data_IF_786202772840
#
_entry.id   IF_786202772840
#
_cell.length_a   1.000
_cell.length_b   1.000
_cell.length_c   1.000
_cell.angle_alpha   90.00
_cell.angle_beta   90.00
_cell.angle_gamma   90.00
#
_symmetry.space_group_name_H-M   'P 1'
#
loop_
_entity.id
_entity.type
_entity.pdbx_description
1 polymer ?
#
# COMPACT_ATOMS: atom_id res chain seq x y z
N UNK A 1 -1.66 20.12 23.60
CA UNK A 1 -1.73 19.08 22.67
C UNK A 1 -0.07 19.24 22.32
N UNK A 2 0.64 18.08 22.01
CA UNK A 2 1.75 18.13 22.03
C UNK A 2 1.99 18.18 20.66
N UNK A 3 3.32 18.95 20.14
CA UNK A 3 3.82 19.26 18.56
C UNK A 3 5.01 18.19 18.75
N UNK A 4 5.37 17.33 18.03
CA UNK A 4 6.26 16.21 18.25
C UNK A 4 7.76 16.92 15.85
N UNK A 5 8.70 16.95 16.65
CA UNK A 5 9.53 17.20 15.98
C UNK A 5 11.07 16.14 16.26
N UNK A 6 10.94 15.38 14.87
CA UNK A 6 11.23 14.27 14.66
C UNK A 6 12.61 14.81 13.58
N UNK A 7 14.03 14.68 14.38
CA UNK A 7 14.93 15.06 13.59
C UNK A 7 15.83 13.35 13.28
N UNK A 8 15.85 13.34 12.17
CA UNK A 8 17.04 12.34 11.65
C UNK A 8 18.59 12.73 11.81
N UNK A 9 19.51 12.00 11.92
CA UNK A 9 20.70 12.69 12.20
C UNK A 9 21.87 11.54 11.66
N UNK A 10 22.93 11.77 11.28
CA UNK A 10 23.76 11.17 10.38
C UNK A 10 24.98 11.61 11.23
N UNK A 11 26.17 10.80 10.38
CA UNK A 11 27.54 11.62 11.99
C UNK A 11 27.87 12.42 11.94
N UNK A 12 27.26 13.42 10.49
CA UNK A 12 28.66 14.53 10.60
C UNK A 12 27.33 15.67 10.44
N UNK A 13 25.96 15.15 11.10
CA UNK A 13 25.05 16.18 11.12
C UNK A 13 24.64 16.53 12.56
N UNK A 14 25.17 17.74 12.99
CA UNK A 14 24.17 18.52 14.68
C UNK A 14 23.01 18.57 14.31
N UNK A 15 22.30 17.95 15.32
CA UNK A 15 20.31 17.86 14.98
C UNK A 15 19.85 19.31 15.86
N UNK A 16 19.62 20.10 15.32
CA UNK A 16 18.60 21.16 15.66
C UNK A 16 17.09 20.85 16.54
N UNK A 17 17.01 21.31 17.92
CA UNK A 17 16.02 21.48 18.58
C UNK A 17 14.98 22.76 19.08
N UNK A 18 14.12 22.03 18.90
CA UNK A 18 12.82 23.25 18.73
C UNK A 18 12.60 23.83 20.24
N UNK A 19 12.87 24.86 20.60
CA UNK A 19 12.50 25.53 22.01
C UNK A 19 11.07 26.01 22.08
N UNK A 20 9.92 25.52 22.14
CA UNK A 20 8.61 25.82 21.94
C UNK A 20 7.93 25.23 23.20
N UNK A 21 6.87 25.70 23.89
CA UNK A 21 6.14 25.67 24.34
C UNK A 21 5.37 24.37 23.85
N UNK A 22 5.22 22.88 24.99
CA UNK A 22 4.62 21.75 24.27
C UNK A 22 5.28 21.27 23.57
N UNK A 23 6.13 21.38 22.64
CA UNK A 23 7.61 20.54 21.79
C UNK A 23 7.76 19.25 22.42
N UNK A 24 7.78 18.27 21.84
CA UNK A 24 8.21 17.27 22.18
C UNK A 24 9.55 16.90 20.94
N UNK A 25 11.24 17.06 21.27
CA UNK A 25 12.20 16.67 20.36
C UNK A 25 12.49 15.49 20.36
N UNK A 26 12.39 14.94 19.11
CA UNK A 26 13.05 12.99 18.89
C UNK A 26 14.41 12.80 17.92
N UNK A 27 15.34 13.01 18.29
CA UNK A 27 16.46 12.63 17.42
C UNK A 27 16.40 11.40 16.97
N UNK A 28 16.70 11.11 15.71
CA UNK A 28 16.83 9.36 15.46
C UNK A 28 17.80 9.29 14.47
N UNK A 29 18.62 8.27 15.58
CA UNK A 29 20.35 8.21 14.08
C UNK A 29 19.65 7.25 13.03
N UNK A 30 20.21 8.00 11.85
CA UNK A 30 19.24 6.73 10.37
C UNK A 30 20.82 6.62 10.45
N UNK A 31 22.59 6.65 10.55
CA UNK A 31 23.21 6.36 11.06
C UNK A 31 24.19 6.17 11.94
N UNK A 32 24.90 4.82 12.44
CA UNK A 32 26.06 4.96 13.44
C UNK A 32 27.04 3.87 13.33
N UNK A 33 28.07 4.98 13.62
CA UNK A 33 29.39 4.36 12.87
C UNK A 33 29.68 3.93 11.64
N UNK A 34 29.00 4.27 10.54
CA UNK A 34 29.14 4.06 9.18
C UNK A 34 27.76 3.26 8.40
N UNK A 35 26.82 3.14 9.86
CA UNK A 35 25.79 1.95 9.42
C UNK A 35 24.38 2.25 9.37
N UNK A 36 23.91 2.52 8.45
CA UNK A 36 22.74 2.75 8.22
C UNK A 36 21.39 1.87 9.19
N UNK A 37 20.61 2.59 9.76
CA UNK A 37 20.05 1.88 10.99
C UNK A 37 18.70 1.61 10.70
N UNK A 38 17.84 0.75 11.24
CA UNK A 38 15.95 0.47 11.19
C UNK A 38 15.65 -0.11 9.94
N UNK A 39 16.53 -1.33 9.05
CA UNK A 39 16.40 -1.40 8.42
C UNK A 39 17.11 -1.32 6.72
N UNK A 40 17.23 0.02 6.86
CA UNK A 40 17.23 0.57 5.44
C UNK A 40 19.06 0.34 5.23
N UNK A 41 20.18 -0.48 5.64
CA UNK A 41 21.58 -0.72 5.58
C UNK A 41 20.83 -2.31 4.86
N UNK A 42 20.44 -2.73 5.72
CA UNK A 42 19.81 -4.41 5.12
C UNK A 42 19.54 -4.46 3.83
N UNK A 43 18.38 -3.67 3.49
CA UNK A 43 17.93 -3.24 2.24
C UNK A 43 18.49 -2.66 1.21
N UNK A 44 19.92 -1.64 1.28
CA UNK A 44 20.41 -1.78 0.43
C UNK A 44 21.68 -2.45 0.34
N UNK A 45 22.37 -3.41 1.43
CA UNK A 45 22.72 -4.31 0.75
C UNK A 45 22.43 -5.44 0.50
N UNK A 46 21.14 -5.68 0.31
CA UNK A 46 20.39 -7.08 -0.23
C UNK A 46 19.92 -6.50 -1.76
N UNK A 47 19.92 -5.25 -1.62
CA UNK A 47 19.50 -4.40 -3.61
C UNK A 47 21.03 -4.70 -4.25
N UNK A 48 22.25 -4.22 -3.79
CA UNK A 48 23.11 -4.24 -4.05
C UNK A 48 23.69 -5.68 -4.67
N UNK A 49 23.21 -6.77 -4.14
CA UNK A 49 23.56 -8.28 -3.91
C UNK A 49 23.01 -8.41 -5.14
N UNK A 50 21.89 -8.21 -5.91
CA UNK A 50 21.30 -8.25 -7.23
C UNK A 50 22.12 -7.34 -8.04
N UNK A 51 22.63 -6.39 -8.03
CA UNK A 51 23.13 -5.38 -9.05
C UNK A 51 22.21 -4.34 -9.33
N UNK A 52 21.80 -3.81 -8.49
CA UNK A 52 20.79 -2.55 -7.69
C UNK A 52 21.69 -1.55 -6.97
N UNK A 53 21.82 -0.18 -7.45
CA UNK A 53 22.99 0.34 -6.51
C UNK A 53 22.01 1.67 -6.58
N UNK A 54 21.17 2.08 -5.62
CA UNK A 54 20.46 3.24 -5.39
C UNK A 54 21.23 4.62 -5.61
N UNK A 55 20.22 5.83 -6.09
CA UNK A 55 21.07 6.91 -6.01
C UNK A 55 20.98 7.42 -4.58
N UNK A 56 21.68 8.63 -4.70
CA UNK A 56 21.47 9.92 -2.78
C UNK A 56 20.04 9.93 -3.05
N UNK A 57 19.53 10.40 -4.17
CA UNK A 57 17.68 11.19 -4.05
C UNK A 57 16.83 9.62 -3.80
N UNK A 58 17.44 8.43 -3.98
CA UNK A 58 16.46 7.31 -3.80
C UNK A 58 16.28 6.76 -2.52
N UNK A 59 17.68 7.02 -1.61
CA UNK A 59 18.13 6.76 -0.15
C UNK A 59 17.38 7.45 0.54
N UNK A 60 17.55 9.13 0.12
CA UNK A 60 17.21 10.07 0.95
C UNK A 60 15.28 10.08 0.78
N UNK A 61 14.70 9.51 -0.44
CA UNK A 61 13.58 9.03 0.03
C UNK A 61 13.27 7.80 0.98
N UNK A 62 13.88 6.78 0.94
CA UNK A 62 13.69 5.43 1.73
C UNK A 62 13.79 6.40 3.11
N UNK A 63 14.75 6.96 3.70
CA UNK A 63 15.12 7.89 4.85
C UNK A 63 14.31 8.30 5.41
N UNK A 64 13.26 9.76 4.36
CA UNK A 64 12.18 10.10 4.43
C UNK A 64 11.02 9.01 5.14
N UNK A 65 11.21 8.14 4.38
CA UNK A 65 9.75 7.19 4.41
C UNK A 65 9.95 6.81 5.72
N UNK A 66 11.52 6.26 6.03
CA UNK A 66 11.63 5.76 7.63
C UNK A 66 11.15 6.39 8.61
N UNK A 67 11.35 7.67 9.10
CA UNK A 67 10.92 8.75 9.58
C UNK A 67 9.47 8.91 9.93
N UNK A 68 8.98 9.08 8.67
CA UNK A 68 7.31 9.25 8.57
C UNK A 68 6.49 7.53 9.02
N UNK A 69 7.40 6.50 8.54
CA UNK A 69 6.43 5.26 9.39
C UNK A 69 7.23 5.10 11.10
N UNK A 70 7.98 5.48 11.12
CA UNK A 70 8.37 5.93 12.47
C UNK A 70 7.38 6.64 13.41
N UNK A 71 7.40 7.49 12.57
CA UNK A 71 6.17 8.59 13.80
C UNK A 71 4.95 8.10 13.50
N UNK A 72 4.66 8.21 12.38
CA UNK A 72 2.68 6.77 12.62
C UNK A 72 2.83 5.95 13.16
N UNK A 73 3.64 5.12 13.57
CA UNK A 73 3.14 3.71 14.14
C UNK A 73 4.27 4.52 15.70
N UNK A 74 4.36 5.25 16.39
CA UNK A 74 5.16 5.87 17.71
C UNK A 74 4.59 6.74 18.20
N UNK A 75 3.47 7.34 17.58
CA UNK A 75 3.33 8.10 17.92
C UNK A 75 1.34 8.19 18.35
N UNK A 76 0.65 7.68 19.64
CA UNK A 76 -0.13 7.54 19.47
C UNK A 76 -1.58 8.81 19.39
N UNK A 77 -2.85 8.77 18.14
CA UNK A 77 -3.50 9.70 18.17
C UNK A 77 -4.65 9.85 19.25
N UNK A 78 -5.18 9.27 19.80
CA UNK A 78 -5.36 9.15 21.13
C UNK A 78 -4.59 10.11 22.29
N UNK A 79 -3.56 9.71 22.81
CA UNK A 79 -3.16 10.53 23.37
C UNK A 79 -2.18 12.08 23.07
N UNK A 80 -1.95 12.15 22.04
CA UNK A 80 -1.23 13.42 21.32
C UNK A 80 -1.94 14.12 20.70
N UNK A 81 -2.89 14.09 19.95
CA UNK A 81 -3.75 14.44 19.15
C UNK A 81 -4.84 15.50 20.08
N UNK A 82 -5.62 16.57 19.78
CA UNK A 82 -6.58 17.16 20.47
C UNK A 82 -8.02 16.47 20.47
N UNK A 83 -8.28 16.22 18.90
CA UNK A 83 -9.53 15.49 18.93
C UNK A 83 -9.50 13.90 18.66
N UNK A 84 -8.65 13.44 19.39
CA UNK A 84 -8.27 11.81 19.18
C UNK A 84 -7.83 11.61 17.25
N UNK A 85 -7.22 12.43 16.63
CA UNK A 85 -7.53 11.95 15.52
C UNK A 85 -5.85 12.65 14.52
N UNK A 86 -6.39 14.23 14.47
CA UNK A 86 -5.37 14.84 14.13
C UNK A 86 -3.79 15.27 15.14
N UNK A 87 -3.16 14.45 14.14
CA UNK A 87 -1.50 15.18 15.10
C UNK A 87 -1.32 15.91 14.73
N UNK A 88 0.07 16.70 14.92
CA UNK A 88 0.90 17.74 14.74
C UNK A 88 2.25 17.17 14.78
N UNK A 89 2.91 16.46 13.32
CA UNK A 89 4.16 16.28 13.20
C UNK A 89 5.08 17.09 12.23
N UNK A 90 6.54 17.41 12.40
CA UNK A 90 7.42 18.05 11.54
C UNK A 90 8.60 17.22 11.79
N UNK A 91 9.06 16.60 10.40
CA UNK A 91 10.34 16.02 10.01
C UNK A 91 11.64 16.50 9.87
N UNK A 92 12.53 17.15 10.19
CA UNK A 92 13.52 17.38 9.92
C UNK A 92 15.01 16.14 8.98
N UNK A 93 14.91 15.99 7.97
CA UNK A 93 15.52 15.07 6.95
C UNK A 93 16.80 15.72 6.81
N UNK A 94 17.95 15.50 7.12
CA UNK A 94 19.30 15.63 5.92
C UNK A 94 19.28 14.83 4.79
N UNK A 95 19.50 15.94 3.98
CA UNK A 95 19.39 15.36 1.81
C UNK A 95 21.14 15.87 1.43
N UNK A 96 21.12 14.69 0.82
CA UNK A 96 22.54 15.54 -0.07
C UNK A 96 22.31 16.53 -1.14
N UNK A 97 21.01 16.45 -1.53
CA UNK A 97 20.77 17.37 -2.83
C UNK A 97 19.78 18.86 -1.95
N UNK A 98 20.19 19.05 -1.42
CA UNK A 98 18.95 19.87 -0.30
C UNK A 98 18.22 21.67 -1.46
N UNK A 99 18.72 21.85 -2.08
CA UNK A 99 18.03 22.88 -2.93
C UNK A 99 17.38 22.16 -3.86
N UNK A 100 17.30 20.75 -4.37
CA UNK A 100 15.96 20.54 -4.77
C UNK A 100 14.79 19.53 -3.93
N UNK A 101 15.20 19.50 -2.82
CA UNK A 101 14.43 18.96 -1.64
C UNK A 101 13.86 19.87 -0.93
N UNK A 102 14.45 21.00 -1.00
CA UNK A 102 13.57 21.91 -0.29
C UNK A 102 12.42 22.75 -0.72
N UNK A 103 12.48 23.13 -2.45
CA UNK A 103 11.45 23.28 -3.50
C UNK A 103 9.92 21.84 -2.70
N UNK A 104 10.50 20.73 -2.60
CA UNK A 104 9.31 19.82 -1.99
C UNK A 104 8.36 19.60 -1.08
N UNK A 105 9.28 20.95 0.13
CA UNK A 105 8.07 20.39 1.53
C UNK A 105 7.25 20.60 1.45
N UNK A 106 6.58 21.76 0.54
CA UNK A 106 4.73 21.94 0.36
C UNK A 106 4.00 20.37 -0.01
N UNK A 107 4.88 19.62 -0.72
CA UNK A 107 3.92 18.81 -1.70
C UNK A 107 4.11 17.16 -0.69
N UNK A 108 5.42 16.93 -0.24
CA UNK A 108 5.40 16.20 0.75
C UNK A 108 4.36 16.64 1.98
N UNK A 109 4.48 17.52 2.62
CA UNK A 109 3.39 17.87 3.51
C UNK A 109 1.82 17.50 3.00
N UNK A 110 1.52 17.90 1.88
CA UNK A 110 0.47 17.61 0.88
C UNK A 110 0.09 16.35 0.89
N UNK A 111 0.99 15.46 0.42
CA UNK A 111 1.14 14.05 0.30
C UNK A 111 0.27 13.73 2.01
N UNK A 112 1.71 13.77 2.65
CA UNK A 112 1.53 12.84 3.95
C UNK A 112 0.02 13.44 4.67
N UNK A 113 -0.70 15.03 4.65
CA UNK A 113 -1.88 14.86 5.10
C UNK A 113 -2.46 14.14 4.62
N UNK A 114 -3.35 14.40 2.94
CA UNK A 114 -3.96 13.18 2.25
C UNK A 114 -3.94 11.60 2.75
N UNK A 115 -2.45 11.00 2.84
CA UNK A 115 -2.52 9.64 2.99
C UNK A 115 -2.90 10.08 4.92
N UNK A 116 -2.80 10.34 5.82
CA UNK A 116 -2.80 10.40 7.28
C UNK A 116 -3.83 10.67 7.89
N UNK A 117 -4.44 12.15 7.56
CA UNK A 117 -5.10 13.14 8.39
C UNK A 117 -4.22 13.90 8.92
N UNK A 118 -3.13 13.65 9.18
CA UNK A 118 -2.36 14.65 10.15
C UNK A 118 -1.65 15.76 9.87
N UNK A 119 -1.54 16.88 10.35
CA UNK A 119 -0.87 17.96 9.95
C UNK A 119 1.01 17.83 9.94
N UNK A 120 1.43 17.60 8.73
CA UNK A 120 3.07 17.31 8.54
C UNK A 120 3.48 18.78 7.95
N UNK A 121 4.67 18.75 8.73
CA UNK A 121 5.90 19.93 8.09
C UNK A 121 6.61 19.43 7.94
N UNK A 122 7.76 19.50 6.26
CA UNK A 122 8.86 18.63 6.35
C UNK A 122 9.92 19.73 6.03
N UNK A 123 10.92 19.36 6.47
CA UNK A 123 12.10 20.57 6.39
C UNK A 123 13.15 19.53 5.90
N UNK A 124 14.27 19.83 4.99
CA UNK A 124 15.59 19.88 4.94
C UNK A 124 16.56 20.42 4.95
N UNK A 125 18.06 19.25 5.29
CA UNK A 125 18.91 20.57 5.69
C UNK A 125 19.89 19.29 5.14
N UNK A 126 21.04 20.01 4.59
CA UNK A 126 22.21 19.40 3.95
C UNK A 126 22.83 18.37 4.90
N UNK A 127 23.55 16.93 4.19
CA UNK A 127 24.52 16.41 4.67
C UNK A 127 25.31 16.43 3.62
N UNK A 128 26.61 16.21 4.10
CA UNK A 128 27.81 15.95 3.20
C UNK A 128 28.08 14.39 2.97
N UNK A 129 27.92 13.43 3.92
CA UNK A 129 28.49 11.95 3.33
C UNK A 129 27.81 11.36 2.55
N UNK A 130 28.06 10.67 1.30
CA UNK A 130 27.51 10.21 0.35
C UNK A 130 27.04 8.32 1.01
N UNK A 131 25.93 8.06 0.87
CA UNK A 131 24.77 7.15 0.93
C UNK A 131 24.80 5.91 -0.04
N UNK A 132 25.76 6.21 -1.13
CA UNK A 132 25.68 5.25 -2.19
C UNK A 132 27.19 4.22 -1.48
N UNK A 133 26.79 3.04 -2.36
CA UNK A 133 27.85 1.87 -1.94
C UNK A 133 29.09 2.65 -2.91
N UNK A 134 29.92 2.63 -2.50
CA UNK A 134 31.67 2.96 -2.77
C UNK A 134 32.32 1.90 -3.19
N UNK A 135 31.57 0.25 -3.23
CA UNK A 135 32.06 -0.79 -3.27
C UNK A 135 32.25 -0.89 -4.99
N UNK A 136 33.15 -2.03 -5.97
CA UNK A 136 33.59 -2.00 -6.80
C UNK A 136 31.77 -2.74 -7.02
N UNK A 137 31.18 -1.98 -8.10
CA UNK A 137 29.52 -2.44 -8.72
C UNK A 137 30.09 -3.87 -9.46
N UNK A 138 29.79 -5.23 -8.88
CA UNK A 138 28.85 -5.88 -9.56
C UNK A 138 28.35 -5.85 -10.81
N UNK A 139 28.34 -6.73 -11.60
CA UNK A 139 27.31 -6.26 -13.31
C UNK A 139 25.89 -6.06 -12.53
N UNK A 140 25.29 -4.89 -13.40
CA UNK A 140 24.17 -3.98 -13.13
C UNK A 140 22.80 -4.89 -13.83
N UNK A 141 21.97 -4.83 -12.73
CA UNK A 141 20.84 -5.38 -12.44
C UNK A 141 19.93 -5.02 -14.21
N UNK A 142 19.61 -6.98 -15.04
CA UNK A 142 19.25 -6.45 -16.22
C UNK A 142 17.16 -6.71 -15.67
N UNK A 143 16.85 -5.87 -15.14
CA UNK A 143 15.26 -6.36 -15.14
C UNK A 143 14.57 -5.42 -16.18
N UNK A 144 13.11 -5.78 -16.41
CA UNK A 144 12.39 -5.37 -17.34
C UNK A 144 11.49 -4.51 -17.28
N UNK A 145 11.52 -4.81 -15.13
CA UNK A 145 10.11 -4.69 -14.48
C UNK A 145 10.44 -4.27 -13.07
N UNK A 146 10.05 -3.33 -12.30
CA UNK A 146 9.71 -3.01 -10.69
C UNK A 146 8.37 -3.15 -10.61
N UNK A 147 8.17 -3.86 -9.48
CA UNK A 147 6.53 -3.86 -9.24
C UNK A 147 6.61 -4.48 -7.47
N UNK A 148 5.49 -3.56 -6.88
CA UNK A 148 5.45 -3.87 -4.89
C UNK A 148 4.52 -5.14 -5.43
N UNK A 149 5.12 -6.09 -4.29
CA UNK A 149 4.61 -7.26 -3.99
C UNK A 149 4.26 -7.16 -2.70
N UNK A 150 2.63 -6.97 -2.47
CA UNK A 150 1.98 -7.09 -1.15
C UNK A 150 1.54 -8.90 -0.80
N UNK A 151 1.43 -9.40 -1.79
CA UNK A 151 1.39 -10.53 -1.42
C UNK A 151 -0.56 -11.14 -1.54
N UNK A 152 -0.61 -9.75 -2.07
CA UNK A 152 -2.29 -9.90 -2.58
C UNK A 152 -2.58 -10.08 -4.02
N UNK A 153 -4.01 -10.43 -4.32
CA UNK A 153 -4.35 -10.82 -5.44
C UNK A 153 -4.09 -10.01 -6.55
N UNK A 154 -4.22 -8.61 -5.96
CA UNK A 154 -3.69 -7.65 -7.41
C UNK A 154 -2.24 -7.53 -7.70
N UNK A 155 -1.21 -7.45 -6.81
CA UNK A 155 0.34 -7.67 -7.34
C UNK A 155 0.01 -9.33 -7.71
N UNK A 156 -0.42 -10.29 -7.17
CA UNK A 156 -0.07 -11.47 -7.97
C UNK A 156 -0.66 -11.88 -9.25
N UNK A 157 -1.70 -10.92 -9.86
CA UNK A 157 -2.26 -10.94 -11.69
C UNK A 157 -1.04 -9.98 -12.15
N UNK A 158 -0.36 -9.32 -11.41
CA UNK A 158 0.30 -7.95 -12.23
C UNK A 158 1.80 -8.86 -12.52
N UNK A 159 2.32 -9.61 -11.30
CA UNK A 159 3.52 -10.68 -11.65
C UNK A 159 3.21 -11.86 -12.55
N UNK A 160 2.18 -12.43 -12.33
CA UNK A 160 1.77 -13.49 -13.63
C UNK A 160 2.19 -13.09 -15.14
N UNK A 161 1.06 -11.70 -15.13
CA UNK A 161 1.15 -11.21 -16.41
C UNK A 161 2.49 -10.57 -16.78
N UNK A 162 2.90 -10.21 -16.01
CA UNK A 162 4.57 -10.15 -16.40
C UNK A 162 6.08 -11.14 -16.84
N UNK A 163 5.81 -12.35 -15.65
CA UNK A 163 6.02 -13.21 -16.08
C UNK A 163 5.58 -14.25 -17.08
N UNK A 164 4.49 -14.21 -17.34
CA UNK A 164 4.26 -14.39 -18.86
C UNK A 164 4.28 -14.50 -20.20
N UNK A 165 4.98 -12.75 -20.30
CA UNK A 165 5.29 -12.05 -20.54
C UNK A 165 6.91 -12.49 -21.51
N UNK A 166 7.15 -13.29 -20.43
CA UNK A 166 8.68 -13.45 -20.42
C UNK A 166 9.16 -12.27 -19.80
N UNK A 167 9.16 -11.50 -19.08
CA UNK A 167 9.67 -9.70 -18.26
C UNK A 167 10.41 -11.01 -17.05
N UNK A 168 11.98 -10.59 -16.91
CA UNK A 168 12.38 -10.67 -15.69
C UNK A 168 12.42 -9.58 -14.72
N UNK A 169 11.06 -9.95 -13.36
CA UNK A 169 10.70 -8.78 -12.64
C UNK A 169 11.24 -8.90 -11.71
N UNK A 170 11.60 -7.48 -11.03
CA UNK A 170 12.16 -7.36 -9.66
C UNK A 170 11.05 -6.89 -8.48
N UNK A 171 10.95 -7.76 -7.76
CA UNK A 171 9.75 -7.79 -6.47
C UNK A 171 9.89 -6.77 -5.65
N UNK A 172 9.58 -5.79 -5.54
CA UNK A 172 9.95 -4.89 -4.15
C UNK A 172 8.48 -5.32 -3.28
N UNK A 173 8.85 -5.44 -2.23
CA UNK A 173 7.89 -6.17 -0.51
C UNK A 173 8.55 -5.41 0.34
N UNK A 174 7.30 -5.56 1.25
CA UNK A 174 7.63 -4.62 2.65
C UNK A 174 6.50 -5.68 3.55
N UNK A 175 6.98 -6.24 4.65
CA UNK A 175 6.74 -6.98 5.44
C UNK A 175 6.61 -6.35 7.03
N UNK A 176 5.44 -6.09 7.51
CA UNK A 176 5.34 -5.47 8.80
C UNK A 176 5.30 -6.63 9.56
N UNK A 177 4.96 -7.74 9.42
CA UNK A 177 4.94 -8.95 10.40
C UNK A 177 5.10 -10.13 9.67
N UNK A 178 5.92 -11.49 10.51
CA UNK A 178 6.33 -12.58 10.24
C UNK A 178 5.01 -13.36 9.24
N UNK A 179 3.94 -13.06 9.34
CA UNK A 179 2.76 -14.28 8.56
C UNK A 179 2.49 -13.59 7.09
N UNK A 180 2.94 -11.69 7.20
CA UNK A 180 2.95 -11.65 5.47
C UNK A 180 4.09 -12.05 4.98
N UNK A 181 5.32 -11.87 5.79
CA UNK A 181 6.78 -12.42 5.17
C UNK A 181 6.55 -14.01 4.63
N UNK A 182 5.52 -14.93 5.49
CA UNK A 182 5.96 -16.03 5.35
C UNK A 182 4.73 -16.14 4.02
N UNK A 183 3.92 -15.65 3.52
CA UNK A 183 3.07 -15.49 2.34
C UNK A 183 3.37 -15.08 1.27
N UNK A 184 4.41 -13.98 1.15
CA UNK A 184 5.25 -13.26 0.23
C UNK A 184 5.80 -15.19 -0.01
N UNK A 185 6.90 -15.30 0.52
CA UNK A 185 8.24 -16.15 0.41
C UNK A 185 7.62 -17.40 0.22
N UNK A 186 6.27 -18.10 0.51
CA UNK A 186 5.69 -19.13 -0.39
C UNK A 186 4.99 -18.95 -1.90
N UNK A 187 4.58 -17.64 -1.49
CA UNK A 187 3.86 -17.48 -3.08
C UNK A 187 5.53 -17.34 -4.41
N UNK A 188 6.68 -16.79 -3.80
CA UNK A 188 7.68 -16.79 -4.48
C UNK A 188 8.65 -18.14 -5.18
N UNK A 189 8.03 -19.41 -3.84
CA UNK A 189 8.41 -20.59 -3.94
C UNK A 189 7.64 -20.95 -5.32
N UNK A 190 6.35 -20.81 -5.17
CA UNK A 190 5.62 -21.03 -6.28
C UNK A 190 5.71 -20.55 -7.46
N UNK A 191 6.10 -19.25 -7.82
CA UNK A 191 6.40 -17.98 -8.62
C UNK A 191 7.51 -18.92 -9.42
N UNK A 192 8.80 -19.47 -8.74
CA UNK A 192 10.19 -19.96 -8.58
C UNK A 192 9.98 -21.88 -9.56
N UNK A 193 8.73 -22.10 -8.95
CA UNK A 193 8.32 -23.37 -9.30
C UNK A 193 7.80 -23.36 -11.06
N UNK A 194 6.83 -22.54 -11.07
CA UNK A 194 6.58 -22.05 -12.60
C UNK A 194 7.11 -21.67 -13.39
N UNK A 195 7.84 -20.44 -13.07
CA UNK A 195 8.60 -19.79 -13.74
C UNK A 195 10.73 -19.88 -14.21
N UNK A 196 10.93 -21.13 -13.50
CA UNK A 196 12.28 -21.37 -13.06
C UNK A 196 13.77 -20.95 -14.39
N UNK A 197 12.86 -20.65 -15.20
CA UNK A 197 13.66 -19.85 -16.52
C UNK A 197 13.74 -18.50 -15.97
N UNK A 198 13.02 -17.80 -15.49
CA UNK A 198 13.03 -16.14 -15.55
C UNK A 198 12.62 -15.83 -14.45
N UNK A 199 12.68 -16.64 -13.17
CA UNK A 199 12.30 -16.61 -12.10
C UNK A 199 12.37 -14.87 -11.55
N UNK A 200 11.11 -14.24 -10.88
CA UNK A 200 11.18 -13.17 -10.32
C UNK A 200 12.31 -12.76 -8.97
N UNK A 201 13.44 -11.92 -9.14
CA UNK A 201 14.23 -11.42 -8.19
C UNK A 201 12.90 -11.19 -6.61
N UNK A 202 12.88 -11.44 -5.42
CA UNK A 202 12.48 -10.93 -4.51
C UNK A 202 13.63 -10.00 -3.44
N UNK A 203 13.18 -8.91 -3.15
CA UNK A 203 13.59 -7.96 -2.75
C UNK A 203 12.52 -7.27 -1.24
N UNK A 204 12.98 -7.41 0.12
CA UNK A 204 12.37 -7.30 1.07
C UNK A 204 13.10 -6.14 2.09
N UNK A 205 12.03 -5.36 2.22
CA UNK A 205 12.59 -4.41 2.94
C UNK A 205 11.78 -4.94 4.70
N UNK A 206 12.69 -4.69 5.86
CA UNK A 206 12.38 -5.31 6.52
C UNK A 206 11.99 -4.09 7.95
N UNK A 207 11.28 -3.03 7.92
CA UNK A 207 11.73 -2.22 8.83
C UNK A 207 11.11 -2.06 10.41
N UNK A 208 12.03 -2.08 11.64
CA UNK A 208 11.32 -2.02 12.63
C UNK A 208 11.78 -1.16 13.27
N UNK A 209 11.14 -0.79 14.76
CA UNK A 209 11.50 0.57 15.84
C UNK A 209 11.02 -0.49 17.00
N UNK A 210 11.95 0.77 18.39
CA UNK A 210 11.76 -0.16 19.47
C UNK A 210 10.38 0.10 20.04
N UNK A 211 9.59 -0.30 20.27
CA UNK A 211 8.50 0.43 21.26
C UNK A 211 8.53 1.81 21.73
N UNK A 212 10.42 1.48 22.89
CA UNK A 212 10.25 3.19 23.56
C UNK A 212 11.24 4.19 22.47
N UNK A 213 11.68 4.12 21.51
CA UNK A 213 12.04 5.20 20.83
C UNK A 213 11.47 6.25 20.87
N UNK A 214 10.36 6.50 21.10
CA UNK A 214 9.88 7.85 21.21
C UNK A 214 10.17 7.60 22.53
N UNK A 215 10.12 8.35 23.70
CA UNK A 215 9.88 8.35 24.92
C UNK A 215 8.02 9.02 25.11
N UNK A 216 7.24 8.04 25.78
CA UNK A 216 5.87 8.60 25.58
C UNK A 216 5.22 8.89 24.91
N UNK A 217 5.41 8.63 23.49
CA UNK A 217 4.76 8.88 22.24
C UNK A 217 3.87 7.30 22.13
N UNK A 218 3.85 6.10 22.84
CA UNK A 218 2.76 5.17 22.97
C UNK A 218 2.48 4.58 21.43
N UNK A 219 1.99 3.42 21.25
CA UNK A 219 1.70 2.65 19.93
C UNK A 219 0.57 3.07 19.17
N UNK A 220 0.44 3.41 18.13
CA UNK A 220 -0.67 3.73 16.95
C UNK A 220 -0.95 2.42 16.05
N UNK A 221 -2.02 1.76 16.00
CA UNK A 221 -2.09 0.62 15.35
C UNK A 221 -2.41 1.28 13.84
N UNK A 222 -2.92 2.40 13.38
CA UNK A 222 -3.77 2.58 12.34
C UNK A 222 -2.50 2.84 11.10
N UNK A 223 -1.66 2.08 10.71
CA UNK A 223 -0.42 2.37 10.08
C UNK A 223 -1.10 3.29 8.73
N UNK A 224 -0.91 4.20 8.81
CA UNK A 224 -1.54 5.00 7.42
C UNK A 224 -0.58 5.57 6.56
N UNK A 225 0.77 5.43 6.97
CA UNK A 225 2.20 5.75 6.11
C UNK A 225 2.58 4.38 6.02
N UNK A 226 2.28 3.44 5.81
CA UNK A 226 2.88 2.42 5.33
C UNK A 226 2.58 2.11 3.73
N UNK A 227 1.74 3.21 3.19
CA UNK A 227 1.79 2.86 1.63
C UNK A 227 3.10 4.15 1.05
N UNK A 228 3.14 4.91 1.93
CA UNK A 228 3.95 5.76 1.46
C UNK A 228 5.68 4.99 1.67
N UNK A 229 6.01 4.16 2.48
CA UNK A 229 7.21 3.51 3.02
C UNK A 229 7.27 2.29 1.76
N UNK A 230 5.80 1.91 1.78
CA UNK A 230 6.57 0.93 0.70
C UNK A 230 5.98 1.64 -1.32
N UNK A 231 6.08 2.45 -1.41
CA UNK A 231 6.42 3.17 -2.66
C UNK A 231 7.88 3.79 -2.63
N UNK A 232 8.64 4.68 -1.57
CA UNK A 232 9.62 4.81 -1.11
C UNK A 232 10.81 3.64 -1.16
N UNK A 233 10.09 2.79 -0.69
CA UNK A 233 11.16 1.39 -1.21
C UNK A 233 11.36 1.09 -2.42
N UNK A 234 10.53 1.06 -3.23
CA UNK A 234 10.30 0.68 -4.52
C UNK A 234 10.94 1.97 -5.21
N UNK A 235 11.01 3.35 -5.50
CA UNK A 235 11.71 4.07 -5.82
C UNK A 235 12.79 4.19 -5.79
N UNK A 236 13.20 4.06 -4.40
CA UNK A 236 14.91 3.74 -4.00
C UNK A 236 15.32 2.69 -4.86
N UNK A 237 15.01 1.47 -5.05
CA UNK A 237 15.13 0.15 -6.12
C UNK A 237 14.98 0.64 -7.04
N UNK A 238 14.18 1.39 -7.78
CA UNK A 238 14.40 1.70 -9.21
C UNK A 238 15.17 2.85 -9.97
N UNK A 239 15.78 3.70 -8.91
CA UNK A 239 16.61 4.90 -8.62
C UNK A 239 18.13 3.62 -8.86
N UNK A 240 18.32 3.05 -9.18
CA UNK A 240 19.66 1.93 -8.78
C UNK A 240 19.27 0.93 -10.22
N UNK A 241 18.66 1.08 -11.46
CA UNK A 241 18.32 0.39 -12.14
C UNK A 241 18.34 1.10 -13.22
N UNK A 242 19.14 -0.14 -14.53
CA UNK A 242 18.93 0.54 -15.89
C UNK A 242 18.37 0.02 -16.41
N UNK A 243 17.49 0.58 -17.45
CA UNK A 243 16.70 0.58 -18.49
C UNK A 243 15.28 0.61 -17.51
N UNK A 244 14.83 0.35 -16.31
CA UNK A 244 13.78 0.51 -15.79
C UNK A 244 13.57 2.08 -15.01
N UNK A 245 12.37 2.25 -15.26
CA UNK A 245 11.64 3.97 -15.13
C UNK A 245 10.40 4.16 -14.92
N UNK A 246 9.70 3.04 -14.97
CA UNK A 246 8.20 2.63 -13.81
C UNK A 246 8.60 1.60 -13.08
N UNK A 247 7.77 2.40 -11.68
CA UNK A 247 7.33 1.40 -10.27
C UNK A 247 5.76 1.29 -10.60
N UNK A 248 5.85 -0.16 -10.95
CA UNK A 248 4.58 -0.65 -10.91
C UNK A 248 3.34 -0.67 -9.69
N UNK A 249 2.57 -0.39 -9.84
CA UNK A 249 1.55 -0.71 -8.21
C UNK A 249 0.41 -1.20 -8.42
N UNK A 250 0.23 -2.47 -8.99
CA UNK A 250 -0.84 -3.17 -9.32
C UNK A 250 -1.81 -3.02 -8.32
N UNK A 251 -3.05 -2.36 -8.53
CA UNK A 251 -4.58 -2.32 -7.93
C UNK A 251 -5.88 -2.16 -8.38
N UNK A 252 -6.56 -2.92 -8.05
CA UNK A 252 -7.99 -2.33 -9.31
C UNK A 252 -8.41 -0.94 -8.41
N UNK A 253 -9.68 -0.64 -9.29
CA UNK A 253 -9.82 0.71 -9.27
C UNK A 253 -10.89 0.98 -8.51
N UNK A 254 -11.88 -0.26 -7.64
CA UNK A 254 -12.53 0.01 -6.57
C UNK A 254 -11.78 0.20 -5.66
N UNK A 255 -10.19 -0.45 -5.17
CA UNK A 255 -9.95 -0.57 -3.99
C UNK A 255 -9.03 1.14 -4.26
N UNK A 256 -8.80 1.43 -5.34
CA UNK A 256 -7.76 2.47 -5.45
C UNK A 256 -8.50 4.01 -5.33
N UNK A 257 -9.79 3.88 -5.77
CA UNK A 257 -10.70 4.91 -5.51
C UNK A 257 -10.99 5.32 -4.19
N UNK A 258 -11.01 4.19 -3.68
CA UNK A 258 -11.15 3.82 -2.31
C UNK A 258 -12.29 5.10 -2.09
N UNK A 259 -13.84 5.24 -2.18
CA UNK A 259 -14.68 5.59 -2.34
C UNK A 259 -15.57 5.31 -0.93
N UNK A 260 -15.96 6.01 0.14
CA UNK A 260 -16.74 5.43 0.79
C UNK A 260 -18.12 5.06 0.40
N UNK A 261 -18.46 3.78 0.94
CA UNK A 261 -19.48 3.12 0.60
C UNK A 261 -20.72 3.76 1.53
N UNK A 262 -20.90 4.31 2.76
CA UNK A 262 -21.66 4.79 3.44
C UNK A 262 -21.09 5.71 4.28
N UNK A 263 -21.90 6.74 4.77
CA UNK A 263 -21.66 7.88 5.84
C UNK A 263 -20.66 7.69 7.15
N UNK A 264 -20.71 6.90 7.50
CA UNK A 264 -19.55 6.15 8.62
C UNK A 264 -18.59 5.88 8.40
N UNK A 265 -18.08 5.50 6.91
CA UNK A 265 -16.61 5.45 6.39
C UNK A 265 -16.33 6.49 6.24
N UNK A 266 -17.20 7.58 6.45
CA UNK A 266 -15.78 9.09 5.66
C UNK A 266 -14.94 9.09 7.24
N UNK A 267 -13.31 9.24 6.57
CA UNK A 267 -12.41 9.25 7.41
C UNK A 267 -11.65 8.61 8.09
N UNK A 268 -12.57 7.29 8.34
CA UNK A 268 -12.03 6.09 9.71
C UNK A 268 -11.06 5.39 9.25
N UNK A 269 -11.53 4.70 8.10
CA UNK A 269 -10.36 3.83 7.86
C UNK A 269 -9.70 3.74 6.39
N UNK A 270 -9.68 4.42 6.03
CA UNK A 270 -9.41 4.42 4.44
C UNK A 270 -8.01 4.45 3.92
N UNK A 271 -7.18 3.65 3.50
CA UNK A 271 -5.77 3.84 3.04
C UNK A 271 -5.79 4.69 1.86
N UNK A 272 -5.62 5.64 1.13
CA UNK A 272 -5.47 6.37 -0.02
C UNK A 272 -4.12 5.63 -1.05
N UNK A 273 -3.48 4.54 -0.97
CA UNK A 273 -2.50 3.75 -0.91
C UNK A 273 -2.30 4.32 -2.68
N UNK A 274 -3.03 4.09 -3.27
CA UNK A 274 -2.74 4.20 -5.21
C UNK A 274 -4.01 5.18 -5.61
N UNK A 275 -4.68 6.01 -4.74
CA UNK A 275 -5.45 6.40 -5.37
C UNK A 275 -5.10 7.80 -6.26
N UNK A 276 -5.12 8.00 -7.15
CA UNK A 276 -4.72 8.44 -8.53
C UNK A 276 -4.28 10.15 -8.13
N UNK A 277 -4.78 10.85 -7.35
CA UNK A 277 -4.59 12.02 -6.90
C UNK A 277 -3.15 11.61 -5.96
N UNK A 278 -2.94 10.76 -5.31
CA UNK A 278 -1.75 10.86 -4.49
C UNK A 278 -0.84 9.75 -5.20
N UNK A 279 -1.10 9.24 -6.49
CA UNK A 279 0.53 8.98 -6.93
C UNK A 279 0.28 9.73 -8.31
N UNK A 280 -0.75 10.65 -8.39
CA UNK A 280 0.15 12.42 -9.04
C UNK A 280 1.14 13.18 -8.58
N UNK A 281 0.84 13.06 -7.02
CA UNK A 281 1.43 13.70 -5.72
C UNK A 281 3.11 13.21 -6.13
N UNK A 282 3.58 11.49 -6.10
CA UNK A 282 4.69 11.66 -5.85
C UNK A 282 4.84 11.29 -7.33
N UNK A 283 4.39 11.54 -8.73
CA UNK A 283 4.71 11.68 -9.35
C UNK A 283 5.55 13.23 -10.08
N UNK A 284 5.12 14.10 -9.43
CA UNK A 284 5.29 15.37 -8.91
C UNK A 284 6.35 16.08 -8.52
N UNK A 285 6.51 14.93 -7.01
CA UNK A 285 8.15 15.00 -6.44
C UNK A 285 9.08 14.25 -7.27
N UNK A 286 8.43 13.31 -7.55
CA UNK A 286 9.98 12.73 -8.79
C UNK A 286 10.72 12.96 -9.85
N UNK A 287 8.88 14.22 -10.71
CA UNK A 287 10.04 14.84 -11.52
C UNK A 287 10.57 15.86 -10.89
N UNK A 288 10.15 16.83 -9.83
CA UNK A 288 10.80 17.78 -9.38
C UNK A 288 12.29 17.54 -8.96
N UNK A 289 12.11 16.52 -8.43
CA UNK A 289 13.88 15.61 -7.79
C UNK A 289 14.56 15.51 -9.10
N UNK A 290 13.81 15.96 -10.33
CA UNK A 290 14.72 15.27 -11.14
C UNK A 290 15.19 13.83 -11.74
N UNK A 291 14.20 12.87 -10.70
CA UNK A 291 14.43 11.24 -11.33
C UNK A 291 13.78 10.95 -12.44
N UNK A 292 14.28 10.48 -13.16
CA UNK A 292 13.48 9.44 -14.07
C UNK A 292 12.68 8.20 -13.63
N UNK A 293 11.72 8.45 -13.02
CA UNK A 293 11.16 7.23 -12.27
C UNK A 293 9.39 7.95 -12.65
N UNK A 294 8.87 7.01 -12.57
CA UNK A 294 7.40 7.40 -12.19
C UNK A 294 6.34 6.08 -11.61
N UNK A 295 5.34 6.33 -10.98
CA UNK A 295 4.86 5.36 -9.95
C UNK A 295 3.42 5.42 -10.79
N UNK A 296 3.51 3.97 -11.33
CA UNK A 296 1.56 3.50 -12.02
C UNK A 296 1.46 2.25 -11.51
N UNK A 297 -0.07 2.34 -11.34
CA UNK A 297 -1.21 1.80 -11.57
C UNK A 297 -1.67 1.05 -12.92
N UNK A 298 -1.05 -0.03 -13.02
CA UNK A 298 -1.71 -1.00 -14.50
C UNK A 298 -2.78 -1.05 -15.04
N UNK A 299 -3.73 -1.06 -13.26
CA UNK A 299 -5.16 -1.60 -12.96
C UNK A 299 -6.00 -0.09 -12.94
N UNK A 300 -5.94 0.74 -13.15
CA UNK A 300 -6.86 1.95 -12.55
C UNK A 300 -7.73 2.05 -13.40
N UNK A 301 -8.05 1.32 -14.45
CA UNK A 301 -9.70 1.45 -14.79
C UNK A 301 -10.40 -0.15 -14.81
N UNK A 302 -9.40 -0.94 -14.13
CA UNK A 302 -10.23 -2.51 -14.27
C UNK A 302 -10.79 -2.63 -12.74
N UNK A 303 -11.46 -3.60 -12.57
CA UNK A 303 -12.23 -4.11 -11.53
C UNK A 303 -11.72 -5.76 -11.15
N UNK A 304 -11.08 -5.85 -9.91
CA UNK A 304 -10.76 -6.90 -9.54
C UNK A 304 -10.92 -8.36 -10.11
N UNK A 305 -12.37 -8.91 -10.52
CA UNK A 305 -12.76 -9.36 -11.05
C UNK A 305 -12.35 -9.64 -12.60
N UNK A 306 -12.25 -7.90 -13.47
CA UNK A 306 -11.72 -7.78 -14.87
C UNK A 306 -10.16 -8.45 -14.76
N UNK A 307 -9.31 -7.76 -13.49
CA UNK A 307 -8.28 -8.62 -13.69
C UNK A 307 -8.53 -9.98 -13.53
N UNK A 308 -8.91 -10.52 -12.95
CA UNK A 308 -8.32 -12.39 -12.49
C UNK A 308 -9.18 -13.09 -14.05
N UNK A 309 -10.33 -12.36 -14.56
CA UNK A 309 -10.24 -12.76 -16.06
C UNK A 309 -9.62 -13.05 -16.99
N UNK A 310 -8.92 -11.32 -16.82
CA UNK A 310 -8.04 -10.95 -18.14
C UNK A 310 -6.54 -11.83 -17.52
N UNK A 311 -6.46 -12.52 -16.54
CA UNK A 311 -5.01 -13.09 -16.08
C UNK A 311 -4.47 -13.98 -16.73
N UNK A 312 -3.49 -14.00 -17.70
CA UNK A 312 -2.90 -14.58 -18.73
C UNK A 312 -2.42 -16.17 -18.19
N UNK A 313 -2.52 -16.46 -17.16
CA UNK A 313 -2.31 -17.61 -16.71
C UNK A 313 -3.46 -17.87 -15.37
N UNK A 314 -4.47 -18.04 -16.06
CA UNK A 314 -5.60 -18.52 -14.87
C UNK A 314 -5.69 -19.40 -13.95
N UNK A 315 -4.84 -20.74 -14.44
CA UNK A 315 -4.80 -22.47 -13.64
C UNK A 315 -4.02 -21.90 -12.87
N UNK A 316 -2.31 -21.18 -13.16
CA UNK A 316 -1.77 -20.28 -11.89
C UNK A 316 -1.84 -19.92 -11.09
N UNK A 317 -2.97 -19.03 -11.12
CA UNK A 317 -3.71 -17.87 -10.79
C UNK A 317 -4.51 -18.67 -9.58
N UNK A 318 -5.20 -19.07 -9.95
CA UNK A 318 -6.34 -20.17 -9.34
C UNK A 318 -5.51 -21.29 -8.07
N UNK A 319 -4.63 -21.39 -8.52
CA UNK A 319 -3.77 -22.56 -7.93
C UNK A 319 -3.07 -22.03 -6.48
N UNK A 320 -2.85 -20.32 -6.64
CA UNK A 320 -1.86 -19.42 -5.89
C UNK A 320 -3.12 -18.87 -4.83
N UNK A 321 -4.01 -18.61 -5.24
CA UNK A 321 -5.02 -17.52 -5.03
C UNK A 321 -5.16 -17.93 -3.00
N UNK A 322 -5.75 -19.37 -2.30
CA UNK A 322 -5.44 -19.74 -1.54
C UNK A 322 -4.63 -19.34 -0.62
N UNK A 323 -3.53 -19.22 -1.05
CA UNK A 323 -2.14 -18.62 -0.27
C UNK A 323 -2.07 -17.27 0.24
N UNK A 324 -2.74 -16.45 -1.33
CA UNK A 324 -2.36 -14.92 -1.07
C UNK A 324 -3.30 -14.62 -0.03
N UNK A 325 -2.68 -12.67 0.23
CA UNK A 325 -3.59 -12.66 1.35
C UNK A 325 -4.37 -10.65 0.68
N UNK A 326 -5.79 -10.93 1.05
CA UNK A 326 -6.40 -9.60 0.63
C UNK A 326 -7.31 -8.81 1.80
N UNK A 327 -7.07 -9.37 2.62
CA UNK A 327 -8.09 -9.19 4.13
C UNK A 327 -7.24 -8.16 5.11
N UNK A 328 -8.06 -6.80 5.08
CA UNK A 328 -7.68 -6.32 6.13
C UNK A 328 -6.93 -6.03 7.73
N UNK A 329 -7.48 -7.30 8.05
CA UNK A 329 -7.41 -7.76 9.42
C UNK A 329 -6.69 -9.45 9.42
N UNK A 330 -6.17 -10.13 8.90
CA UNK A 330 -6.15 -11.72 8.75
C UNK A 330 -6.02 -12.42 10.59
N UNK A 331 -4.83 -11.70 10.93
CA UNK A 331 -4.81 -12.04 12.32
C UNK A 331 -5.60 -11.75 13.35
N UNK A 332 -6.96 -11.42 13.26
CA UNK A 332 -7.58 -11.32 14.31
C UNK A 332 -8.76 -12.61 14.33
N UNK A 333 -8.09 -13.46 12.91
CA UNK A 333 -8.57 -14.98 13.20
C UNK A 333 -8.05 -15.80 14.65
N UNK A 334 -7.13 -14.83 14.99
CA UNK A 334 -6.27 -15.93 16.19
C UNK A 334 -7.14 -15.90 17.49
N UNK A 335 -8.21 -14.93 17.72
CA UNK A 335 -9.06 -14.50 18.73
C UNK A 335 -9.63 -15.71 18.73
N UNK A 336 -10.08 -16.48 17.80
CA UNK A 336 -11.33 -17.43 17.42
C UNK A 336 -10.54 -19.08 17.73
N UNK A 337 -9.39 -18.88 18.18
CA UNK A 337 -8.48 -20.09 17.87
C UNK A 337 -8.03 -20.37 16.60
N UNK A 338 -7.97 -19.49 15.85
CA UNK A 338 -7.78 -19.87 14.21
C UNK A 338 -6.16 -19.68 13.33
N UNK A 339 -5.90 -20.28 13.07
CA UNK A 339 -4.65 -19.83 12.10
C UNK A 339 -4.97 -18.68 11.26
N UNK A 340 -3.92 -17.30 10.76
CA UNK A 340 -4.59 -16.45 10.47
C UNK A 340 -5.08 -16.47 8.98
N UNK A 341 -6.16 -15.69 8.76
CA UNK A 341 -6.83 -16.24 7.51
C UNK A 341 -8.04 -15.28 7.39
N UNK A 342 -8.42 -15.06 5.80
CA UNK A 342 -9.28 -14.43 5.64
C UNK A 342 -10.30 -13.97 6.64
N UNK A 343 -11.00 -13.00 6.91
CA UNK A 343 -12.41 -12.57 7.62
C UNK A 343 -13.70 -13.11 6.81
N UNK A 344 -13.78 -12.97 5.61
CA UNK A 344 -15.14 -13.11 4.71
C UNK A 344 -15.24 -12.49 4.38
N UNK A 345 -15.61 -11.08 5.94
CA UNK A 345 -16.47 -9.94 5.61
C UNK A 345 -16.33 -8.43 5.34
N UNK A 346 -14.79 -8.35 5.57
CA UNK A 346 -14.49 -6.95 4.75
C UNK A 346 -14.10 -6.40 4.19
N UNK A 347 -14.48 -5.04 3.83
CA UNK A 347 -14.73 -5.05 2.46
C UNK A 347 -13.41 -5.42 1.19
N UNK A 348 -12.47 -5.55 1.22
CA UNK A 348 -11.11 -6.29 0.37
C UNK A 348 -11.62 -7.73 0.21
N UNK A 349 -12.10 -8.45 1.30
CA UNK A 349 -13.04 -9.76 1.13
C UNK A 349 -13.99 -10.21 0.61
N UNK A 350 -14.97 -9.07 0.50
CA UNK A 350 -16.24 -9.09 -0.04
C UNK A 350 -15.99 -8.86 -2.12
N UNK A 351 -14.91 -7.95 -2.05
CA UNK A 351 -14.33 -7.45 -3.48
C UNK A 351 -13.21 -8.77 -4.18
N UNK A 352 -12.70 -9.38 -2.98
CA UNK A 352 -11.92 -10.69 -3.69
C UNK A 352 -12.99 -12.14 -3.90
N UNK A 353 -13.81 -11.73 -3.09
CA UNK A 353 -15.17 -12.84 -3.15
C UNK A 353 -15.41 -13.05 -4.74
N UNK A 354 -16.09 -11.89 -5.15
CA UNK A 354 -16.71 -11.37 -6.11
C UNK A 354 -16.10 -11.01 -7.36
N UNK A 355 -14.34 -10.87 -7.31
CA UNK A 355 -13.95 -11.28 -8.16
C UNK A 355 -13.31 -12.65 -8.50
N UNK A 356 -13.20 -13.62 -7.57
CA UNK A 356 -13.18 -14.86 -7.71
C UNK A 356 -14.26 -15.61 -8.18
N UNK A 357 -15.71 -15.39 -7.76
CA UNK A 357 -16.91 -15.72 -8.50
C UNK A 357 -17.02 -15.34 -9.96
N UNK A 358 -16.45 -14.00 -9.82
CA UNK A 358 -16.59 -13.76 -11.93
C UNK A 358 -15.39 -14.35 -12.45
N UNK A 359 -14.60 -14.30 -11.86
CA UNK A 359 -13.15 -15.29 -12.99
C UNK A 359 -13.49 -16.49 -12.57
N UNK A 360 -13.81 -17.92 -11.94
CA UNK A 360 -13.62 -18.56 -11.45
C UNK A 360 -14.97 -19.58 -11.51
N UNK A 361 -16.09 -19.36 -11.26
CA UNK A 361 -17.35 -19.26 -10.85
C UNK A 361 -17.55 -19.36 -9.12
N UNK A 362 -18.85 -19.00 -8.75
CA UNK A 362 -19.67 -19.00 -7.07
C UNK A 362 -18.51 -20.20 -5.81
N UNK A 363 -18.62 -21.72 -6.95
CA UNK A 363 -18.17 -22.69 -5.85
C UNK A 363 -16.42 -23.28 -6.25
N UNK A 364 -15.63 -22.07 -6.78
CA UNK A 364 -14.50 -21.92 -6.96
C UNK A 364 -13.27 -21.52 -6.19
N UNK A 365 -13.94 -20.94 -4.91
CA UNK A 365 -13.23 -20.20 -4.14
C UNK A 365 -12.53 -21.07 -3.20
N UNK A 366 -11.58 -21.19 -3.10
CA UNK A 366 -10.82 -22.05 -2.08
C UNK A 366 -10.00 -21.66 -1.02
N UNK A 367 -10.62 -20.36 -0.76
CA UNK A 367 -9.89 -19.90 0.16
C UNK A 367 -10.24 -19.78 1.61
N UNK A 368 -9.48 -19.97 2.36
CA UNK A 368 -10.21 -20.25 4.17
C UNK A 368 -10.71 -18.86 4.80
N UNK A 369 -11.89 -18.80 4.88
CA UNK A 369 -12.67 -17.74 5.60
C UNK A 369 -13.17 -18.35 6.18
N UNK A 370 -13.11 -16.97 7.73
CA UNK A 370 -13.48 -17.25 9.04
C UNK A 370 -14.58 -16.94 9.17
N UNK A 371 -15.71 -16.93 8.60
CA UNK A 371 -16.91 -16.58 7.84
C UNK A 371 -17.34 -17.02 6.40
N UNK A 372 -18.05 -18.19 5.78
CA UNK A 372 -17.89 -18.42 4.46
C UNK A 372 -19.76 -17.87 4.35
N UNK A 373 -20.44 -18.47 5.01
CA UNK A 373 -21.64 -18.04 4.89
C UNK A 373 -22.10 -16.76 4.66
N UNK A 374 -22.31 -16.24 4.04
CA UNK A 374 -23.01 -14.98 3.44
C UNK A 374 -23.82 -14.86 4.08
N UNK A 375 -25.14 -15.74 4.40
CA UNK A 375 -26.25 -15.37 4.67
C UNK A 375 -26.29 -15.17 6.01
N UNK A 376 -25.20 -15.62 6.83
CA UNK A 376 -24.74 -15.33 8.64
C UNK A 376 -24.02 -13.74 8.00
N UNK A 377 -23.62 -13.58 7.09
CA UNK A 377 -23.06 -11.96 7.36
C UNK A 377 -24.32 -11.20 7.45
N UNK A 378 -25.40 -11.19 6.28
CA UNK A 378 -26.29 -10.82 5.49
C UNK A 378 -27.29 -10.44 6.87
N UNK A 379 -27.16 -11.51 7.83
CA UNK A 379 -28.24 -11.82 8.51
C UNK A 379 -27.66 -10.91 10.15
N UNK A 380 -26.53 -10.52 10.11
CA UNK A 380 -25.83 -10.14 11.31
C UNK A 380 -25.20 -8.34 11.24
N UNK A 381 -26.39 -8.33 10.12
CA UNK A 381 -26.43 -6.40 9.85
C UNK A 381 -25.65 -5.33 10.61
N UNK A 382 -26.48 -5.69 11.86
CA UNK A 382 -26.20 -4.97 13.01
C UNK A 382 -24.84 -4.80 13.91
N UNK A 383 -24.00 -6.37 13.05
CA UNK A 383 -22.74 -6.50 13.82
C UNK A 383 -21.98 -5.90 12.90
N UNK A 384 -20.34 -6.12 13.38
CA UNK A 384 -19.52 -5.99 12.55
C UNK A 384 -19.16 -6.66 11.53
N UNK A 385 -19.28 -7.94 11.08
CA UNK A 385 -19.29 -8.92 10.40
C UNK A 385 -20.89 -8.42 9.10
N UNK A 386 -21.48 -7.65 9.79
CA UNK A 386 -22.46 -7.31 8.65
C UNK A 386 -22.65 -6.55 7.81
N UNK A 387 -22.24 -5.08 9.24
CA UNK A 387 -21.44 -3.65 8.58
C UNK A 387 -21.28 -3.46 7.17
N UNK A 388 -20.03 -4.04 7.08
CA UNK A 388 -19.53 -3.79 5.09
C UNK A 388 -20.00 -4.40 4.49
N UNK A 389 -20.78 -5.52 4.30
CA UNK A 389 -21.61 -6.15 3.12
C UNK A 389 -22.70 -4.86 3.14
N UNK A 390 -23.48 -4.52 4.02
CA UNK A 390 -24.70 -3.40 4.46
C UNK A 390 -24.36 -2.06 3.63
N UNK A 391 -23.10 -2.01 3.76
CA UNK A 391 -22.52 -0.59 3.03
C UNK A 391 -22.24 -0.67 1.82
N UNK A 392 -21.48 -1.63 0.96
CA UNK A 392 -22.26 -2.06 -0.55
C UNK A 392 -23.26 -2.07 -1.01
N UNK A 393 -24.51 -2.99 -0.15
CA UNK A 393 -25.93 -2.80 -0.27
C UNK A 393 -26.22 -1.37 -0.89
N UNK A 394 -25.97 -0.46 0.35
CA UNK A 394 -26.42 0.17 -0.33
C UNK A 394 -26.20 1.58 -0.97
N UNK A 395 -24.38 1.41 -1.64
CA UNK A 395 -23.74 1.94 -2.12
C UNK A 395 -24.20 1.30 -3.85
N UNK A 396 -24.45 0.30 -3.97
CA UNK A 396 -25.28 -0.21 -4.94
C UNK A 396 -26.44 0.49 -5.28
N UNK A 397 -27.64 0.23 -4.74
CA UNK A 397 -28.54 0.37 -4.49
C UNK A 397 -28.93 1.99 -4.96
N UNK A 398 -27.91 2.65 -4.65
CA UNK A 398 -27.77 4.32 -5.09
C UNK A 398 -27.23 4.28 -6.36
N UNK A 399 -26.83 3.87 -6.64
CA UNK A 399 -26.20 3.54 -8.24
C UNK A 399 -26.82 3.38 -8.78
N UNK A 400 -27.67 2.22 -8.78
CA UNK A 400 -28.46 1.37 -9.68
C UNK A 400 -29.99 2.36 -9.46
N UNK A 401 -30.21 2.96 -8.90
CA UNK A 401 -31.48 4.31 -9.21
C UNK A 401 -30.20 5.53 -9.26
N UNK A 402 -29.58 5.48 -9.62
CA UNK A 402 -29.10 7.31 -9.89
C UNK A 402 -27.92 7.06 -10.59
N UNK A 403 -27.55 5.92 -12.12
CA UNK A 403 -25.74 5.48 -12.26
C UNK A 403 -25.18 7.20 -12.28
N UNK A 404 -25.82 8.17 -12.91
CA UNK A 404 -25.20 9.52 -12.79
C UNK A 404 -24.11 9.91 -11.56
N UNK A 405 -24.82 9.90 -10.54
CA UNK A 405 -24.08 10.14 -9.27
C UNK A 405 -22.42 9.19 -9.56
N UNK A 406 -22.19 8.43 -10.01
CA UNK A 406 -20.47 8.07 -10.08
C UNK A 406 -20.27 8.92 -10.24
N UNK A 407 -20.09 9.71 -11.05
CA UNK A 407 -19.27 11.08 -11.76
C UNK A 407 -18.83 11.92 -10.56
N UNK A 408 -19.74 12.13 -9.42
CA UNK A 408 -19.59 12.70 -8.52
C UNK A 408 -19.13 12.22 -7.43
N UNK A 409 -19.30 10.96 -7.41
CA UNK A 409 -18.51 9.98 -6.25
C UNK A 409 -17.45 9.85 -6.11
N UNK A 410 -16.84 9.77 -7.20
CA UNK A 410 -15.57 9.13 -7.70
C UNK A 410 -14.39 10.71 -6.83
N UNK A 411 -14.94 12.04 -6.71
CA UNK A 411 -14.55 13.20 -6.03
C UNK A 411 -14.43 12.36 -4.41
N UNK A 412 -15.19 12.13 -4.08
CA UNK A 412 -15.42 12.33 -2.20
C UNK A 412 -14.09 11.35 -1.04
N UNK A 413 -13.10 11.00 -2.37
CA UNK A 413 -12.05 10.32 -1.91
C UNK A 413 -10.98 11.35 -1.89
N UNK A 414 -10.52 12.63 -2.69
CA UNK A 414 -9.60 13.24 -2.93
C UNK A 414 -10.19 13.59 -4.36
N UNK A 415 -8.81 14.62 -4.82
CA UNK A 415 -9.26 15.76 -5.83
C UNK A 415 -8.66 14.73 -7.15
N UNK A 416 -9.70 15.00 -8.14
CA UNK A 416 -9.35 14.33 -9.55
C UNK A 416 -8.86 15.13 -10.89
N UNK A 417 -7.72 15.55 -10.86
CA UNK A 417 -7.46 16.50 -12.09
C UNK A 417 -7.22 15.98 -13.10
N UNK A 418 -8.51 15.73 -14.33
CA UNK A 418 -7.85 15.03 -14.74
C UNK A 418 -9.11 15.40 -16.13
N UNK A 419 -8.67 14.78 -17.55
CA UNK A 419 -9.41 15.03 -18.89
C UNK A 419 -10.63 14.27 -18.12
N UNK A 420 -11.86 14.63 -19.03
CA UNK A 420 -13.40 14.15 -18.93
C UNK A 420 -13.31 12.97 -19.61
N UNK A 421 -12.58 12.29 -20.27
CA UNK A 421 -12.34 11.01 -21.03
C UNK A 421 -11.95 10.14 -19.44
N UNK A 422 -11.17 10.66 -18.62
CA UNK A 422 -10.06 9.43 -17.14
C UNK A 422 -11.51 9.45 -16.28
N UNK A 423 -12.00 10.74 -16.37
CA UNK A 423 -12.80 11.06 -15.04
C UNK A 423 -14.17 9.90 -15.44
N UNK A 424 -14.90 9.80 -16.97
CA UNK A 424 -15.39 8.98 -17.39
C UNK A 424 -14.83 7.88 -17.37
N UNK A 425 -13.93 6.55 -17.51
CA UNK A 425 -13.35 6.05 -17.09
C UNK A 425 -13.60 5.53 -15.69
N UNK A 426 -13.13 6.39 -14.62
CA UNK A 426 -13.19 6.17 -13.54
C UNK A 426 -14.79 6.02 -12.82
N UNK A 427 -15.53 6.83 -13.38
CA UNK A 427 -16.88 6.57 -13.26
C UNK A 427 -17.42 5.41 -13.38
N UNK A 428 -17.02 4.87 -14.85
CA UNK A 428 -17.74 3.69 -15.08
C UNK A 428 -16.86 2.17 -14.59
N UNK A 429 -15.76 2.28 -14.41
CA UNK A 429 -14.89 1.27 -13.53
C UNK A 429 -15.90 1.05 -11.85
N UNK A 430 -15.84 2.20 -11.10
CA UNK A 430 -16.59 2.36 -10.38
C UNK A 430 -18.18 1.16 -10.28
N UNK A 431 -18.96 1.89 -11.17
CA UNK A 431 -20.17 1.30 -11.48
C UNK A 431 -19.75 -0.18 -11.43
N UNK A 432 -18.78 -0.75 -12.65
CA UNK A 432 -18.49 -2.12 -12.91
C UNK A 432 -18.07 -2.56 -11.82
N UNK A 433 -17.54 -2.05 -10.70
CA UNK A 433 -16.72 -2.60 -9.46
C UNK A 433 -18.08 -2.95 -8.32
N UNK A 434 -19.19 -2.17 -8.11
CA UNK A 434 -20.02 -2.39 -7.24
C UNK A 434 -21.01 -3.03 -7.97
N UNK A 435 -20.88 -3.40 -9.14
CA UNK A 435 -22.32 -4.88 -10.13
C UNK A 435 -21.79 -6.11 -9.81
N UNK A 436 -20.08 -5.59 -10.26
CA UNK A 436 -19.12 -7.26 -9.40
C UNK A 436 -19.83 -7.65 -8.12
N UNK A 437 -19.61 -7.05 -7.48
CA UNK A 437 -19.83 -7.06 -5.65
C UNK A 437 -21.60 -7.50 -5.63
N UNK A 438 -22.62 -6.57 -6.42
CA UNK A 438 -23.90 -6.99 -6.63
C UNK A 438 -24.31 -8.52 -6.95
N UNK A 439 -23.28 -8.99 -8.39
CA UNK A 439 -23.85 -10.31 -8.88
C UNK A 439 -23.66 -11.10 -8.00
N UNK A 440 -22.40 -10.94 -6.80
CA UNK A 440 -22.28 -11.66 -6.26
C UNK A 440 -22.78 -12.26 -5.11
N UNK A 441 -23.21 -11.38 -4.42
CA UNK A 441 -24.51 -11.12 -3.86
C UNK A 441 -26.08 -11.95 -3.95
N UNK A 442 -26.14 -11.62 -5.14
CA UNK A 442 -27.64 -12.50 -5.55
C UNK A 442 -27.54 -13.25 -6.08
N UNK A 443 -26.06 -14.15 -6.54
CA UNK A 443 -25.82 -15.69 -6.43
C UNK A 443 -26.09 -16.24 -5.20
N UNK A 444 -25.20 -15.84 -4.28
CA UNK A 444 -25.12 -16.38 -3.08
C UNK A 444 -26.65 -16.17 -2.21
N UNK A 445 -27.77 -15.63 -2.55
CA UNK A 445 -28.62 -15.33 -1.92
C UNK A 445 -29.61 -16.37 -3.06
N UNK A 446 -29.63 -16.59 -4.05
CA UNK A 446 -30.59 -16.77 -5.00
C UNK A 446 -30.52 -18.86 -4.94
N UNK A 447 -29.23 -19.40 -5.27
CA UNK A 447 -29.00 -20.55 -5.00
C UNK A 447 -29.80 -21.33 -3.44
N UNK A 448 -30.47 -20.78 -3.12
CA UNK A 448 -31.43 -21.41 -1.69
C UNK A 448 -32.73 -21.38 -1.71
N UNK A 449 -33.40 -20.61 -2.79
CA UNK A 449 -34.45 -20.48 -2.76
C UNK A 449 -35.06 -22.07 -3.61
N UNK A 450 -34.35 -22.38 -3.97
CA UNK A 450 -34.43 -24.12 -4.77
C UNK A 450 -34.14 -25.12 -3.81
N UNK A 451 -33.60 -24.87 -2.64
CA UNK A 451 -33.02 -25.79 -1.85
C UNK A 451 -33.99 -26.21 -0.92
N UNK A 452 -34.56 -25.27 -0.42
CA UNK A 452 -35.63 -24.91 0.92
C UNK A 452 -37.05 -25.97 -0.35
N UNK A 453 -37.23 -25.89 -1.37
CA UNK A 453 -38.40 -26.36 -2.18
C UNK A 453 -38.59 -27.96 -2.33
N UNK A 454 -37.24 -28.68 -1.93
CA UNK A 454 -36.68 -29.97 -2.35
C UNK A 454 -36.79 -30.66 -1.02
#
# INVERSE_FOLDING_TARGET
MKRYYIVGTYDDVTPQTVEQENSVNVIIPLMIENKLQHGIGNYLYDLNQVGIYPDEDGIDILCLAALIYLADTRISREKHSQDSWTREISITLPVFNVEKWASQKSVFAKMLTYLTGDKWDVSFVKRDISLMACEQRIQLSNFDVATLFSGGMDSLIGIVNNLECGKKVALISHAADGYTKNVQTTLLSRFNSQYASISPQYINLWMSYEQNIIQNGGEENTTRSRSFLFIASGVCAVSGMEGVSVLSVPENALIALNIALDKLRVGSHSTHTTHPFYLALWNEVLSNLEMNISVNNPYWNKTKGEMAVECLNKEFLKSVLPISISCSSPLKARWKGNAPQHCGYCVPCIIRRAAISKAFGINNDLTPYSQNDLRIIISNHAKNEGIQLRSFQVAIERVKNSPQLAQFLIHKSGPLDSSSEYLTELSDVYLRGLLEVDSFIQQNTSQNQTAEDV
#
